data_IF_220840213380
#
_entry.id   IF_220840213380
#
_cell.length_a   1.000
_cell.length_b   1.000
_cell.length_c   1.000
_cell.angle_alpha   90.00
_cell.angle_beta   90.00
_cell.angle_gamma   90.00
#
_symmetry.space_group_name_H-M   'P 1'
#
loop_
_entity.id
_entity.type
_entity.pdbx_description
1 polymer ?
#
# COMPACT_ATOMS: atom_id res chain seq x y z
N UNK A 1 -5.14 -21.04 -1.72
CA UNK A 1 -4.50 -19.75 -2.19
C UNK A 1 -3.74 -19.68 -3.17
N UNK A 2 -2.55 -20.52 -3.57
CA UNK A 2 -1.76 -19.96 -5.13
C UNK A 2 -2.38 -20.64 -5.93
N UNK A 3 -3.13 -21.77 -6.15
CA UNK A 3 -4.19 -22.07 -7.02
C UNK A 3 -5.15 -20.74 -7.48
N UNK A 4 -5.93 -20.70 -6.84
CA UNK A 4 -6.31 -19.33 -6.91
C UNK A 4 -6.01 -18.21 -7.39
N UNK A 5 -4.66 -17.73 -6.78
CA UNK A 5 -4.04 -16.17 -7.40
C UNK A 5 -3.05 -17.02 -8.92
N UNK A 6 -2.90 -18.06 -9.11
CA UNK A 6 -2.61 -18.61 -10.06
C UNK A 6 -4.09 -18.13 -11.43
N UNK A 7 -5.08 -18.80 -10.67
CA UNK A 7 -6.23 -18.49 -11.75
C UNK A 7 -6.42 -17.06 -11.83
N UNK A 8 -6.55 -16.42 -11.15
CA UNK A 8 -6.06 -14.79 -11.34
C UNK A 8 -5.38 -14.06 -11.84
N UNK A 9 -4.47 -14.79 -12.20
CA UNK A 9 -3.07 -14.13 -12.93
C UNK A 9 -3.01 -14.37 -14.13
N UNK A 10 -4.20 -15.31 -14.44
CA UNK A 10 -4.26 -15.35 -16.19
C UNK A 10 -5.50 -15.27 -16.49
N UNK A 11 -6.49 -13.93 -15.83
CA UNK A 11 -6.94 -13.18 -16.36
C UNK A 11 -7.04 -12.06 -17.45
N UNK A 12 -7.05 -11.96 -18.36
CA UNK A 12 -6.46 -10.99 -19.37
C UNK A 12 -6.46 -9.78 -19.23
N UNK A 13 -7.64 -8.92 -18.55
CA UNK A 13 -7.57 -7.61 -17.92
C UNK A 13 -7.03 -7.62 -16.67
N UNK A 14 -6.04 -6.69 -16.45
CA UNK A 14 -5.08 -6.60 -15.42
C UNK A 14 -5.75 -6.09 -14.41
N UNK A 15 -6.76 -4.93 -14.02
CA UNK A 15 -7.68 -4.92 -13.22
C UNK A 15 -8.40 -5.68 -12.56
N UNK A 16 -9.11 -6.58 -13.54
CA UNK A 16 -9.95 -8.00 -13.10
C UNK A 16 -8.91 -8.71 -12.20
N UNK A 17 -8.11 -8.81 -12.51
CA UNK A 17 -7.02 -10.04 -12.13
C UNK A 17 -6.31 -9.54 -10.70
N UNK A 18 -6.01 -8.12 -10.97
CA UNK A 18 -5.33 -7.50 -9.49
C UNK A 18 -7.01 -7.44 -8.70
N UNK A 19 -7.37 -7.28 -8.93
CA UNK A 19 -9.34 -7.27 -7.68
C UNK A 19 -9.43 -8.69 -7.64
N UNK A 20 -9.37 -9.96 -8.32
CA UNK A 20 -9.23 -11.23 -7.74
C UNK A 20 -8.39 -11.77 -6.75
N UNK A 21 -7.26 -11.03 -6.96
CA UNK A 21 -6.12 -11.29 -6.16
C UNK A 21 -6.18 -10.80 -4.76
N UNK A 22 -6.71 -9.30 -4.93
CA UNK A 22 -6.71 -8.57 -3.52
C UNK A 22 -7.90 -9.23 -2.83
N UNK A 23 -8.94 -9.72 -3.76
CA UNK A 23 -10.12 -10.54 -2.95
C UNK A 23 -9.97 -11.26 -2.11
N UNK A 24 -8.78 -12.03 -2.34
CA UNK A 24 -8.66 -13.57 -1.82
C UNK A 24 -7.75 -13.34 -0.73
N UNK A 25 -6.78 -12.05 -0.68
CA UNK A 25 -5.98 -11.85 0.45
C UNK A 25 -6.67 -11.03 1.48
N UNK A 26 -7.61 -10.04 1.49
CA UNK A 26 -8.59 -9.64 2.07
C UNK A 26 -9.29 -10.47 2.85
N UNK A 27 -9.85 -11.67 1.90
CA UNK A 27 -10.70 -12.68 2.84
C UNK A 27 -9.88 -13.43 3.85
N UNK A 28 -8.52 -14.09 3.51
CA UNK A 28 -7.78 -14.63 4.73
C UNK A 28 -7.33 -13.56 5.37
N UNK A 29 -7.28 -12.15 5.35
CA UNK A 29 -6.75 -11.40 6.25
C UNK A 29 -7.74 -11.18 7.29
N UNK A 30 -9.39 -10.84 7.17
CA UNK A 30 -10.04 -10.90 7.71
C UNK A 30 -10.41 -12.54 8.45
N UNK A 31 -10.21 -13.26 8.07
CA UNK A 31 -10.21 -14.46 8.68
C UNK A 31 -9.64 -15.09 9.84
N UNK A 32 -7.98 -14.42 9.19
CA UNK A 32 -6.69 -15.16 10.03
C UNK A 32 -5.72 -13.57 10.71
N UNK A 33 -6.46 -13.06 10.24
CA UNK A 33 -5.36 -11.50 10.81
C UNK A 33 -4.15 -11.51 10.16
N UNK A 34 -3.78 -9.97 9.10
CA UNK A 34 -2.73 -9.36 8.95
C UNK A 34 -1.24 -10.54 9.12
N UNK A 35 -1.09 -10.65 10.60
CA UNK A 35 0.08 -11.52 10.90
C UNK A 35 0.18 -12.63 10.23
N UNK A 36 -0.95 -13.21 9.44
CA UNK A 36 -0.90 -14.87 9.09
C UNK A 36 -0.83 -14.60 7.81
N UNK A 37 -0.80 -13.33 7.20
CA UNK A 37 -0.36 -13.45 5.34
C UNK A 37 1.42 -13.52 5.54
N UNK A 38 1.62 -13.79 4.67
CA UNK A 38 2.46 -14.21 4.04
C UNK A 38 3.86 -13.25 3.25
N UNK A 39 4.99 -12.63 3.17
CA UNK A 39 5.41 -11.58 3.11
C UNK A 39 4.47 -11.18 1.57
N UNK A 40 4.70 -11.95 0.62
CA UNK A 40 4.20 -11.84 -0.87
C UNK A 40 2.91 -11.18 -0.88
N UNK A 41 2.00 -11.81 0.28
CA UNK A 41 0.66 -11.24 0.20
C UNK A 41 0.37 -9.97 0.98
N UNK A 42 1.04 -9.40 2.38
CA UNK A 42 1.70 -8.35 2.79
C UNK A 42 1.59 -7.34 2.00
N UNK A 43 2.68 -7.66 0.48
CA UNK A 43 3.28 -6.81 -0.05
C UNK A 43 1.90 -6.24 -1.32
N UNK A 44 1.24 -7.39 -1.51
CA UNK A 44 -0.28 -7.16 -2.32
C UNK A 44 -1.09 -6.23 -1.51
N UNK A 45 -0.95 -6.55 -0.20
CA UNK A 45 -2.47 -5.76 0.74
C UNK A 45 -2.03 -4.80 1.13
N UNK A 46 -0.68 -4.44 1.33
CA UNK A 46 -0.38 -2.71 1.09
C UNK A 46 -0.27 -1.80 0.12
N UNK A 47 -0.01 -2.26 -1.06
CA UNK A 47 -0.09 -1.88 -2.44
C UNK A 47 -1.77 -1.36 -2.78
N UNK A 48 -2.83 -2.71 -2.93
CA UNK A 48 -3.75 -1.98 -2.40
C UNK A 48 -4.26 -1.17 -1.99
N UNK A 49 -3.78 -1.30 -0.23
CA UNK A 49 -4.30 -0.57 0.39
C UNK A 49 -4.50 1.15 0.02
N UNK A 50 -2.32 0.87 -0.48
CA UNK A 50 -2.31 2.81 -0.75
C UNK A 50 -3.10 2.84 -1.80
N UNK A 51 -3.35 2.20 -3.08
CA UNK A 51 -4.07 2.75 -4.02
C UNK A 51 -4.96 2.83 -4.03
N UNK A 52 -6.15 1.98 -2.95
CA UNK A 52 -7.39 3.22 -2.48
C UNK A 52 -7.46 4.12 -1.86
N UNK A 53 -6.53 4.40 -0.62
CA UNK A 53 -6.35 5.58 0.02
C UNK A 53 -6.15 7.32 -1.09
N UNK A 54 -5.25 6.73 -1.73
CA UNK A 54 -4.54 7.62 -3.03
C UNK A 54 -6.37 8.05 -4.00
N UNK A 55 -6.61 7.10 -4.11
CA UNK A 55 -8.30 7.49 -4.62
C UNK A 55 -9.06 8.03 -4.27
N UNK A 56 -9.19 7.72 -2.92
CA UNK A 56 -10.72 8.38 -1.77
C UNK A 56 -10.11 9.63 -1.23
N UNK A 57 -8.79 10.08 -1.37
CA UNK A 57 -8.22 11.47 -0.72
C UNK A 57 -6.45 11.66 -0.53
N UNK A 58 -6.11 10.73 -1.08
CA UNK A 58 -4.34 10.76 -0.97
C UNK A 58 -3.85 10.34 0.11
N UNK A 59 -2.81 10.62 0.47
CA UNK A 59 -1.48 10.87 1.27
C UNK A 59 -2.20 10.74 2.55
N UNK A 60 -3.18 11.99 3.11
CA UNK A 60 -4.17 12.37 4.03
C UNK A 60 -5.17 11.05 4.92
N UNK A 61 -5.58 10.40 3.55
CA UNK A 61 -6.22 9.30 3.92
C UNK A 61 -5.78 8.15 4.14
N UNK A 62 -4.60 7.74 3.41
CA UNK A 62 -3.73 6.57 3.92
C UNK A 62 -3.07 7.16 5.41
N UNK A 63 -2.59 7.73 5.74
CA UNK A 63 -2.90 8.20 7.03
C UNK A 63 -3.78 7.93 8.44
N UNK A 64 -4.62 8.51 7.87
CA UNK A 64 -6.24 8.42 8.80
C UNK A 64 -6.66 7.29 9.18
N UNK A 65 -6.67 6.24 8.00
CA UNK A 65 -7.09 4.46 8.27
C UNK A 65 -5.86 3.94 8.48
N UNK A 66 -6.36 2.46 8.67
CA UNK A 66 -6.13 1.58 8.95
C UNK A 66 -4.76 1.11 8.46
N UNK A 67 -4.46 0.98 7.33
CA UNK A 67 -3.48 0.79 6.07
C UNK A 67 -2.15 1.92 6.83
N UNK A 68 -2.60 3.00 7.24
CA UNK A 68 -1.67 3.71 7.89
C UNK A 68 -0.61 3.43 9.15
N UNK A 69 -1.15 2.50 9.23
CA UNK A 69 -0.87 1.75 10.37
C UNK A 69 0.87 0.89 10.08
N UNK A 70 0.40 0.67 8.82
CA UNK A 70 1.18 0.02 8.21
C UNK A 70 2.25 0.34 6.86
N UNK A 71 2.65 1.87 7.07
CA UNK A 71 3.23 2.77 6.51
C UNK A 71 4.95 2.24 6.11
N UNK A 72 5.29 1.52 6.95
CA UNK A 72 7.05 1.36 7.16
C UNK A 72 6.78 -0.76 6.15
N UNK A 73 5.68 -1.50 6.21
CA UNK A 73 5.03 -2.29 5.20
C UNK A 73 4.89 -2.14 4.43
N UNK A 74 4.85 -0.42 3.58
CA UNK A 74 3.93 -0.16 2.43
C UNK A 74 5.20 0.22 1.80
N UNK A 75 6.32 0.70 2.49
CA UNK A 75 7.55 1.32 2.02
C UNK A 75 8.43 -0.34 1.46
N UNK A 76 8.14 -0.97 2.02
CA UNK A 76 9.17 -2.40 1.93
C UNK A 76 8.14 -2.83 0.60
N UNK A 77 6.62 -2.91 0.19
CA UNK A 77 6.35 -3.58 -0.59
C UNK A 77 6.70 -3.05 -1.44
N UNK A 78 6.77 -1.68 -1.81
CA UNK A 78 6.76 -0.26 -2.81
C UNK A 78 8.37 -1.22 -3.32
N UNK A 79 9.43 -1.20 -2.28
CA UNK A 79 10.46 -1.22 -2.71
C UNK A 79 10.70 -2.98 -3.42
N UNK A 80 10.16 -4.07 -3.14
CA UNK A 80 9.70 -5.31 -3.50
C UNK A 80 9.35 -5.18 -5.32
N UNK A 81 8.00 -4.35 -5.18
CA UNK A 81 7.57 -4.20 -6.62
C UNK A 81 8.66 -3.16 -7.39
N UNK A 82 9.50 -2.84 -6.52
CA UNK A 82 10.14 -2.13 -7.22
C UNK A 82 9.85 -0.46 -7.96
N UNK A 83 8.72 0.12 -7.01
CA UNK A 83 7.96 1.76 -7.83
C UNK A 83 8.53 2.32 -6.54
N UNK A 84 10.17 2.69 -7.18
CA UNK A 84 11.16 4.00 -6.84
C UNK A 84 10.45 5.08 -6.68
N UNK A 85 9.81 6.03 -7.20
CA UNK A 85 9.36 7.09 -7.24
C UNK A 85 8.04 7.03 -6.09
N UNK A 86 7.06 6.19 -6.38
CA UNK A 86 5.88 5.78 -5.44
C UNK A 86 6.42 5.87 -4.23
N UNK A 87 7.84 4.83 -3.44
CA UNK A 87 8.31 4.75 -2.31
C UNK A 87 9.35 6.44 -1.94
N UNK A 88 9.30 7.21 -2.71
CA UNK A 88 10.22 8.03 -2.46
C UNK A 88 9.25 9.54 -1.76
N UNK A 89 8.04 9.32 -2.24
CA UNK A 89 7.29 9.91 -2.23
C UNK A 89 6.25 9.71 -0.75
N UNK A 90 6.37 8.06 -0.51
CA UNK A 90 5.62 7.95 0.86
C UNK A 90 6.83 8.05 2.20
N UNK A 91 8.22 7.81 2.07
CA UNK A 91 9.38 8.17 2.77
C UNK A 91 9.47 9.46 2.58
N UNK A 92 9.28 10.25 2.41
CA UNK A 92 9.28 11.78 2.44
C UNK A 92 8.08 11.87 2.97
N UNK A 93 7.12 11.72 3.46
CA UNK A 93 5.83 11.64 3.96
C UNK A 93 5.90 10.99 5.57
N UNK A 94 6.91 9.90 5.63
CA UNK A 94 7.13 9.43 6.81
C UNK A 94 8.44 10.23 7.33
N UNK A 95 9.10 10.97 6.98
CA UNK A 95 10.11 12.20 7.47
C UNK A 95 8.99 12.76 8.41
N UNK A 96 8.01 13.33 7.97
CA UNK A 96 7.40 14.26 9.04
C UNK A 96 7.11 13.83 10.30
N UNK A 97 7.31 12.43 10.55
CA UNK A 97 6.82 12.21 11.68
C UNK A 97 8.05 11.90 12.44
N UNK A 98 8.36 12.56 14.11
CA UNK A 98 9.50 12.26 15.08
C UNK A 98 9.42 10.97 15.01
N UNK A 99 11.02 10.58 14.89
CA UNK A 99 11.81 9.32 14.63
C UNK A 99 11.79 8.65 13.47
N UNK A 100 10.97 9.45 12.69
CA UNK A 100 10.26 8.47 11.50
C UNK A 100 8.98 7.87 11.81
N UNK A 101 9.00 7.87 12.94
CA UNK A 101 8.24 6.50 13.75
C UNK A 101 6.28 7.18 13.53
N UNK A 102 5.55 6.32 12.65
CA UNK A 102 4.19 6.13 12.73
C UNK A 102 3.22 5.50 13.56
N UNK A 103 2.26 5.89 14.18
CA UNK A 103 1.51 5.27 15.35
C UNK A 103 1.09 4.50 14.58
N UNK A 104 1.14 3.21 15.23
CA UNK A 104 -0.12 2.13 15.01
C UNK A 104 -1.36 2.39 15.50
N UNK A 105 -1.64 3.03 16.70
CA UNK A 105 -2.89 3.57 17.32
C UNK A 105 -3.50 4.49 16.54
N UNK A 106 -4.40 4.12 16.12
CA UNK A 106 -5.45 5.26 14.99
C UNK A 106 -5.81 6.33 15.86
N UNK A 107 -6.32 6.86 17.01
CA UNK A 107 -6.26 7.98 17.19
C UNK A 107 -4.97 8.49 17.59
N UNK A 108 -3.94 7.86 18.19
CA UNK A 108 -2.67 8.60 18.11
C UNK A 108 -2.26 8.94 17.05
N UNK A 109 -2.04 8.22 15.61
CA UNK A 109 -1.85 8.65 14.41
C UNK A 109 -2.70 9.84 13.76
N UNK A 110 -4.05 9.62 14.08
CA UNK A 110 -4.63 10.98 13.55
C UNK A 110 -4.16 12.25 14.15
N UNK A 111 -4.49 12.33 15.37
CA UNK A 111 -4.11 13.44 16.20
C UNK A 111 -2.86 13.78 15.96
N UNK A 112 -1.47 13.59 15.78
CA UNK A 112 -0.25 13.90 15.43
C UNK A 112 -0.21 13.84 14.06
N UNK A 113 -0.67 13.08 12.42
CA UNK A 113 -1.01 13.51 11.58
C UNK A 113 -1.71 15.04 11.42
N UNK A 114 -2.90 15.42 11.95
CA UNK A 114 -3.39 16.47 11.54
C UNK A 114 -2.49 17.28 12.07
N UNK A 115 -1.86 17.62 13.18
CA UNK A 115 -0.41 18.48 13.70
C UNK A 115 0.28 18.70 12.14
N UNK A 116 0.95 17.46 11.59
CA UNK A 116 1.62 18.06 10.87
C UNK A 116 1.39 18.00 9.62
N UNK A 117 -0.28 17.45 9.20
CA UNK A 117 -0.79 18.13 8.22
C UNK A 117 -1.27 20.33 7.84
N UNK A 118 -1.42 20.34 9.51
CA UNK A 118 -1.47 21.81 9.79
C UNK A 118 -0.20 22.46 9.62
N UNK A 119 1.12 22.13 9.78
CA UNK A 119 2.21 22.40 9.30
C UNK A 119 2.87 22.48 8.27
N UNK A 120 2.56 21.49 6.98
CA UNK A 120 3.16 21.32 5.93
C UNK A 120 1.83 20.46 4.99
N UNK A 121 0.87 21.59 4.79
CA UNK A 121 -0.26 21.20 4.16
C UNK A 121 0.24 21.39 3.09
N UNK A 122 1.03 22.36 2.21
CA UNK A 122 1.47 22.70 0.66
C UNK A 122 2.34 21.27 0.10
N UNK A 123 3.03 21.25 1.00
CA UNK A 123 4.34 20.07 0.82
C UNK A 123 3.54 18.67 0.57
N UNK A 124 2.42 18.59 1.64
CA UNK A 124 1.60 17.12 1.42
C UNK A 124 0.74 16.71 0.28
N UNK A 125 0.29 18.37 -0.30
CA UNK A 125 -0.39 18.23 -1.36
C UNK A 125 0.07 18.54 -2.64
N UNK A 126 1.69 18.70 -2.24
CA UNK A 126 2.36 18.37 -3.59
C UNK A 126 2.56 16.99 -3.42
N UNK A 127 2.67 16.12 -2.81
CA UNK A 127 3.31 14.44 -2.41
C UNK A 127 2.04 14.39 -3.37
N UNK A 128 0.95 14.37 -2.93
CA UNK A 128 -0.01 13.62 -3.87
C UNK A 128 -0.37 14.13 -5.21
N UNK A 129 -0.32 15.39 -5.46
CA UNK A 129 -0.16 15.98 -7.19
C UNK A 129 1.18 15.07 -7.40
N UNK A 130 2.07 14.78 -7.32
CA UNK A 130 3.79 14.18 -7.91
C UNK A 130 3.08 12.74 -7.51
N UNK A 131 1.94 11.84 -6.78
CA UNK A 131 2.00 10.32 -7.06
C UNK A 131 0.98 10.26 -8.53
N UNK A 132 0.65 11.06 -8.90
CA UNK A 132 -0.16 11.03 -10.57
C UNK A 132 0.66 11.17 -11.56
N UNK A 133 1.97 11.58 -11.13
CA UNK A 133 2.75 11.90 -12.22
C UNK A 133 3.85 11.04 -12.15
N UNK A 134 4.24 10.31 -11.28
CA UNK A 134 5.42 9.54 -11.28
C UNK A 134 5.71 8.30 -12.43
N UNK A 135 4.46 8.43 -12.88
CA UNK A 135 4.48 7.53 -14.28
C UNK A 135 4.56 5.34 -13.88
N UNK A 136 4.54 5.39 -12.82
CA UNK A 136 4.81 4.24 -12.37
C UNK A 136 3.51 3.60 -12.18
N UNK A 137 2.97 2.32 -13.09
CA UNK A 137 1.80 1.58 -12.98
C UNK A 137 1.68 0.36 -11.62
N UNK A 138 1.34 1.00 -10.75
CA UNK A 138 1.19 -0.04 -9.03
C UNK A 138 0.66 -0.97 -9.60
N UNK A 139 0.00 -1.53 -10.62
CA UNK A 139 -1.00 -2.28 -10.25
C UNK A 139 -0.10 -3.28 -11.43
N UNK A 140 0.06 -2.85 -12.64
CA UNK A 140 1.35 -3.80 -13.67
C UNK A 140 2.02 -4.19 -12.83
N UNK A 141 3.36 -3.15 -12.05
CA UNK A 141 4.22 -3.53 -11.31
C UNK A 141 3.97 -4.85 -10.42
N UNK A 142 2.86 -4.92 -9.53
CA UNK A 142 2.48 -5.91 -8.24
C UNK A 142 1.46 -6.99 -9.16
N UNK A 143 1.06 -7.20 -9.90
CA UNK A 143 0.89 -8.56 -11.07
C UNK A 143 2.47 -9.10 -11.59
N UNK A 144 3.45 -7.98 -12.15
CA UNK A 144 4.65 -8.83 -12.39
C UNK A 144 5.09 -9.32 -11.28
N UNK A 145 5.25 -8.71 -10.14
CA UNK A 145 5.37 -9.65 -8.59
C UNK A 145 5.18 -10.41 -8.51
N UNK A 146 3.52 -10.56 -8.59
CA UNK A 146 2.74 -11.96 -7.85
C UNK A 146 3.29 -13.12 -8.93
N UNK A 147 3.21 -12.92 -10.20
CA UNK A 147 4.20 -14.20 -11.14
C UNK A 147 4.87 -14.07 -10.97
N UNK A 148 6.26 -13.91 -10.37
CA UNK A 148 7.42 -13.95 -10.14
C UNK A 148 7.59 -14.59 -8.93
N UNK A 149 6.83 -14.73 -8.14
CA UNK A 149 6.66 -14.87 -6.48
C UNK A 149 5.67 -15.80 -6.05
N UNK A 150 5.10 -16.56 -6.84
CA UNK A 150 3.40 -17.43 -6.86
C UNK A 150 3.56 -18.72 -5.88
N UNK A 151 4.80 -19.17 -5.35
CA UNK A 151 5.19 -19.90 -4.73
C UNK A 151 4.99 -19.46 -3.16
N UNK A 152 5.28 -18.31 -2.90
CA UNK A 152 5.12 -17.37 -1.46
C UNK A 152 3.66 -17.46 -0.94
N UNK A 153 2.52 -17.60 -2.05
CA UNK A 153 1.09 -17.41 -1.41
C UNK A 153 0.90 -18.69 -0.86
N UNK A 154 0.14 -18.13 0.33
CA UNK A 154 -0.38 -19.77 1.20
C UNK A 154 -1.79 -19.79 1.40
#
# INVERSE_FOLDING_TARGET
>A
MSMEIQAALDVADETDSFLQITDVIYGKEADDGYDSLSDAEKTVFCIDGLLREMENGGFVQFMHHDVGALAEDTLEALERIKAKNTYALLDQLINFFEDRKVPADEDERIELFDQIESDYADEIAELDDRFYDVGENLVEMTLGFVARNIKEFR
#
